data_IF_231487523306
#
_entry.id   IF_231487523306
#
_cell.length_a   1.000
_cell.length_b   1.000
_cell.length_c   1.000
_cell.angle_alpha   90.00
_cell.angle_beta   90.00
_cell.angle_gamma   90.00
#
_symmetry.space_group_name_H-M   'P 1'
#
loop_
_entity.id
_entity.type
_entity.pdbx_description
1 polymer ?
#
# COMPACT_ATOMS: atom_id res chain seq x y z
N UNK A 1 -3.05 3.52 9.00
CA UNK A 1 -3.70 1.69 8.60
C UNK A 1 -2.93 1.16 9.51
N UNK A 2 -2.73 -0.30 9.75
CA UNK A 2 -1.75 -0.86 10.01
C UNK A 2 -1.15 -1.53 8.83
N UNK A 3 -0.40 -1.47 8.10
CA UNK A 3 0.45 -1.80 7.11
C UNK A 3 0.57 -2.91 6.95
N UNK A 4 0.58 -3.78 7.84
CA UNK A 4 1.11 -4.87 7.81
C UNK A 4 0.04 -6.17 8.11
N UNK A 5 -1.59 -5.59 8.45
CA UNK A 5 -2.93 -6.09 8.16
C UNK A 5 -3.11 -6.26 6.56
N UNK A 6 -2.53 -4.86 6.28
CA UNK A 6 -3.24 -4.03 5.09
C UNK A 6 -2.52 -5.24 3.56
N UNK A 7 -1.06 -5.64 4.11
CA UNK A 7 -0.69 -6.44 3.21
C UNK A 7 -0.90 -7.81 3.07
N UNK A 8 -1.23 -8.17 4.33
CA UNK A 8 -2.39 -9.58 4.61
C UNK A 8 -3.55 -10.03 3.61
N UNK A 9 -4.17 -8.86 4.08
CA UNK A 9 -5.59 -8.79 3.36
C UNK A 9 -5.50 -8.61 1.79
N UNK A 10 -4.41 -7.52 1.46
CA UNK A 10 -4.12 -7.73 -0.33
C UNK A 10 -3.34 -8.70 -0.46
N UNK A 11 -2.57 -9.58 -0.03
CA UNK A 11 -2.27 -10.95 -0.55
C UNK A 11 -3.20 -12.18 -0.51
N UNK A 12 -3.97 -12.30 0.38
CA UNK A 12 -5.15 -13.21 0.52
C UNK A 12 -6.78 -13.08 0.43
N UNK A 13 -6.44 -12.76 -0.92
CA UNK A 13 -7.87 -12.32 -1.44
C UNK A 13 -8.88 -11.82 -0.40
N UNK A 14 -9.06 -11.01 0.09
CA UNK A 14 -9.47 -10.58 1.54
C UNK A 14 -9.79 -9.34 0.56
N UNK A 15 -9.04 -8.38 -0.06
CA UNK A 15 -9.49 -7.29 -0.49
C UNK A 15 -8.78 -7.55 -2.05
N UNK A 16 -9.34 -6.97 -3.11
CA UNK A 16 -9.45 -6.59 -4.08
C UNK A 16 -8.05 -5.49 -5.17
N UNK A 17 -7.98 -4.68 -4.00
CA UNK A 17 -6.87 -3.92 -4.05
C UNK A 17 -6.94 -2.41 -3.02
N UNK A 18 -5.88 -1.68 -3.20
CA UNK A 18 -5.81 -0.09 -2.18
C UNK A 18 -5.32 0.58 -2.87
N UNK A 19 -6.13 2.10 -2.76
CA UNK A 19 -4.81 2.73 -3.49
C UNK A 19 -4.80 3.87 -2.09
N UNK A 20 -3.32 4.17 -2.13
CA UNK A 20 -2.68 5.28 -0.48
C UNK A 20 -2.32 6.15 -1.00
N UNK A 21 -2.80 6.96 -0.58
CA UNK A 21 -2.13 8.58 -1.20
C UNK A 21 -0.73 9.27 0.33
N UNK A 22 -0.97 8.28 1.27
CA UNK A 22 -0.02 8.21 2.33
C UNK A 22 0.41 7.69 3.16
N UNK A 23 1.65 7.00 3.14
CA UNK A 23 2.88 6.00 3.80
C UNK A 23 3.11 6.26 5.18
N UNK A 24 3.24 5.34 5.66
CA UNK A 24 4.24 5.28 7.03
C UNK A 24 5.74 4.10 6.87
N UNK A 25 6.70 4.58 6.71
CA UNK A 25 7.28 5.65 6.99
C UNK A 25 6.59 6.41 5.62
N UNK A 26 7.58 8.04 5.21
CA UNK A 26 6.94 8.40 4.37
C UNK A 26 8.39 9.03 4.12
N UNK A 27 8.96 8.98 2.65
CA UNK A 27 8.68 8.29 1.63
C UNK A 27 8.59 6.66 1.71
N UNK A 28 7.80 5.80 1.18
CA UNK A 28 7.84 4.57 1.72
C UNK A 28 8.99 3.85 0.84
N UNK A 29 9.74 3.23 1.89
CA UNK A 29 10.93 2.09 1.09
C UNK A 29 11.05 1.67 0.27
N UNK A 30 12.50 1.71 -1.04
CA UNK A 30 12.13 1.38 -2.31
C UNK A 30 12.04 -0.50 -2.17
N UNK A 31 12.35 -1.12 -0.94
CA UNK A 31 12.51 -2.53 -0.69
C UNK A 31 10.78 -3.26 -0.17
N UNK A 32 10.13 -2.01 -0.10
CA UNK A 32 8.75 -1.81 0.55
C UNK A 32 7.73 -3.19 -0.06
N UNK A 33 7.44 -4.23 0.46
CA UNK A 33 6.58 -5.10 -0.23
C UNK A 33 5.04 -4.48 -0.76
N UNK A 34 4.55 -3.42 -0.88
CA UNK A 34 3.79 -2.52 -1.32
C UNK A 34 3.91 -2.27 -2.47
N UNK A 35 4.92 -1.87 -2.96
CA UNK A 35 5.46 -1.84 -4.45
C UNK A 35 5.79 -3.15 -5.42
N UNK A 36 5.26 -4.10 -4.79
CA UNK A 36 5.24 -5.45 -5.44
C UNK A 36 4.03 -6.32 -5.50
N UNK A 37 2.83 -4.98 -5.36
CA UNK A 37 1.43 -5.82 -5.40
C UNK A 37 0.95 -5.09 -6.57
N UNK A 38 0.49 -6.26 -7.28
CA UNK A 38 -0.27 -5.87 -8.61
C UNK A 38 -1.59 -4.72 -8.49
N UNK A 39 -2.44 -5.01 -6.90
CA UNK A 39 -3.43 -4.92 -6.89
C UNK A 39 -3.39 -3.66 -6.22
N UNK A 40 -2.00 -2.79 -5.89
CA UNK A 40 -1.92 -1.51 -5.16
C UNK A 40 -1.27 -0.82 -6.16
N UNK A 41 -2.29 0.64 -5.98
CA UNK A 41 -1.63 2.04 -6.34
C UNK A 41 -0.98 3.01 -5.48
N UNK A 42 0.03 3.35 -5.26
CA UNK A 42 0.63 4.59 -4.41
C UNK A 42 0.63 5.55 -5.28
N UNK A 43 -0.22 6.75 -4.76
CA UNK A 43 0.47 8.44 -5.55
C UNK A 43 0.74 9.01 -3.92
N UNK A 44 2.07 9.63 -4.77
CA UNK A 44 2.54 10.51 -3.47
C UNK A 44 1.78 12.13 -2.85
N UNK A 45 0.80 12.07 -2.14
CA UNK A 45 0.15 13.59 -2.09
C UNK A 45 -0.14 14.21 -2.74
N UNK A 46 -1.43 13.06 -3.96
CA UNK A 46 -1.82 14.24 -4.63
C UNK A 46 -3.07 14.72 -4.87
N UNK A 47 -3.78 14.10 -3.70
CA UNK A 47 -4.89 14.09 -3.17
C UNK A 47 -5.75 15.18 -2.33
N UNK A 48 -4.74 16.30 -2.50
CA UNK A 48 -5.21 17.18 -0.96
C UNK A 48 -6.14 18.43 -1.70
#
# INVERSE_FOLDING_TARGET
VDTDALLEELRGEGLAGAALDVTDPEPLPEDHPLWTLDNVRITPHVAG
#
